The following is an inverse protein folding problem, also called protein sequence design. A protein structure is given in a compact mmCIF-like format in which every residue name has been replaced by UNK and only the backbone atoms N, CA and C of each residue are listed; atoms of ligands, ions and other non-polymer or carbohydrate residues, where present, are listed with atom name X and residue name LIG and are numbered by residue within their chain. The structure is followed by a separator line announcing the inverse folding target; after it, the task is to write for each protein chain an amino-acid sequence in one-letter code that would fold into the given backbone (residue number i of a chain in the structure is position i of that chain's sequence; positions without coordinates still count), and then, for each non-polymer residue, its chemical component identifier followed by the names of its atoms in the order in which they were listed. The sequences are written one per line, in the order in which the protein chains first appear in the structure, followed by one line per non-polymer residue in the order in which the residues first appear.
data_IF_112956696958
#
_entry.id   IF_112956696958
#
_cell.length_a   1.000
_cell.length_b   1.000
_cell.length_c   1.000
_cell.angle_alpha   90.00
_cell.angle_beta   90.00
_cell.angle_gamma   90.00
#
_symmetry.space_group_name_H-M   'P 1'
#
loop_
_entity.id
_entity.type
_entity.pdbx_description
1 polymer ?
#
# COMPACT_ATOMS: atom_id res chain seq x y z
N UNK A 1 -14.43 -22.16 0.97
CA UNK A 1 -13.31 -22.14 -0.36
C UNK A 1 -13.88 -22.54 -1.42
N UNK A 2 -13.63 -21.88 -2.78
CA UNK A 2 -13.94 -21.62 -3.93
C UNK A 2 -12.75 -22.57 -4.68
N UNK A 3 -12.60 -23.77 -4.97
CA UNK A 3 -11.93 -23.71 -5.81
C UNK A 3 -11.78 -23.12 -7.02
N UNK A 4 -10.72 -22.65 -7.76
CA UNK A 4 -10.71 -21.71 -8.81
C UNK A 4 -9.84 -23.02 -9.23
N UNK A 5 -10.81 -23.91 -10.27
CA UNK A 5 -9.80 -24.77 -11.51
C UNK A 5 -9.58 -23.29 -12.27
N UNK A 6 -8.56 -22.74 -12.57
CA UNK A 6 -8.20 -22.22 -13.63
C UNK A 6 -8.01 -22.75 -15.05
N UNK A 7 -9.76 -23.03 -15.75
CA UNK A 7 -9.78 -23.11 -17.02
C UNK A 7 -9.01 -22.74 -18.05
N UNK A 8 -8.49 -23.56 -18.99
CA UNK A 8 -7.56 -23.49 -19.77
C UNK A 8 -8.07 -22.62 -21.09
N UNK A 9 -7.62 -21.61 -21.35
CA UNK A 9 -8.65 -21.19 -22.73
C UNK A 9 -8.07 -21.81 -24.23
N UNK A 10 -9.11 -22.27 -24.48
CA UNK A 10 -9.03 -23.41 -25.31
C UNK A 10 -9.77 -22.92 -26.77
N UNK A 11 -10.00 -21.65 -26.78
CA UNK A 11 -10.35 -21.13 -28.46
C UNK A 11 -10.02 -19.64 -28.52
N UNK A 12 -10.17 -19.09 -29.70
CA UNK A 12 -9.82 -17.74 -29.80
C UNK A 12 -11.08 -16.73 -29.80
N UNK A 13 -12.66 -17.49 -29.89
CA UNK A 13 -13.85 -15.95 -29.25
C UNK A 13 -13.45 -16.49 -27.98
N UNK A 14 -13.49 -17.56 -26.88
CA UNK A 14 -13.24 -17.37 -25.62
C UNK A 14 -12.00 -16.59 -25.29
N UNK A 15 -10.70 -16.34 -26.16
CA UNK A 15 -9.45 -15.29 -25.05
C UNK A 15 -10.11 -13.73 -25.61
N UNK A 16 -10.78 -13.64 -26.76
CA UNK A 16 -11.28 -12.23 -26.98
C UNK A 16 -12.35 -11.92 -25.91
N UNK A 17 -12.98 -12.87 -25.52
CA UNK A 17 -13.99 -13.02 -23.76
C UNK A 17 -13.55 -12.14 -22.88
N UNK A 18 -12.39 -13.47 -22.37
CA UNK A 18 -11.05 -12.85 -21.33
C UNK A 18 -10.41 -11.77 -21.17
N UNK A 19 -10.44 -11.25 -22.60
CA UNK A 19 -9.17 -9.99 -22.63
C UNK A 19 -10.46 -9.05 -22.43
N UNK A 20 -11.72 -8.76 -23.17
CA UNK A 20 -12.49 -8.01 -22.99
C UNK A 20 -13.11 -7.30 -21.68
N UNK A 21 -13.51 -9.03 -20.84
CA UNK A 21 -13.75 -9.02 -19.13
C UNK A 21 -12.55 -8.34 -18.66
N UNK A 22 -11.16 -8.68 -18.56
CA UNK A 22 -10.10 -7.92 -18.28
C UNK A 22 -10.26 -6.44 -18.42
N UNK A 23 -10.16 -6.29 -19.91
CA UNK A 23 -10.29 -4.80 -19.92
C UNK A 23 -11.20 -3.82 -19.04
N UNK A 24 -12.41 -4.39 -19.39
CA UNK A 24 -13.98 -3.68 -18.25
C UNK A 24 -13.26 -3.55 -16.86
N UNK A 25 -13.07 -5.18 -15.88
CA UNK A 25 -12.12 -4.84 -14.80
C UNK A 25 -11.27 -3.96 -14.05
N UNK A 26 -10.17 -4.20 -15.31
CA UNK A 26 -8.69 -3.04 -15.11
C UNK A 26 -9.60 -1.35 -15.13
N UNK A 27 -10.31 -1.06 -15.91
CA UNK A 27 -10.97 -0.24 -15.54
C UNK A 27 -12.06 0.16 -14.70
N UNK A 28 -13.16 -0.48 -14.30
CA UNK A 28 -13.51 -0.41 -12.86
C UNK A 28 -12.14 0.16 -11.75
N UNK A 29 -11.52 -0.76 -12.06
CA UNK A 29 -10.54 -0.76 -10.55
C UNK A 29 -9.98 0.83 -10.87
N UNK A 30 -9.45 1.18 -12.11
CA UNK A 30 -8.89 2.49 -12.21
C UNK A 30 -9.96 3.61 -11.18
N UNK A 31 -11.72 3.80 -12.04
CA UNK A 31 -12.04 4.70 -11.10
C UNK A 31 -12.45 4.13 -9.78
N UNK A 32 -12.93 3.30 -9.41
CA UNK A 32 -12.85 2.58 -7.60
C UNK A 32 -11.50 3.16 -6.92
N UNK A 33 -10.01 2.68 -8.00
CA UNK A 33 -9.03 3.10 -6.85
C UNK A 33 -9.37 5.07 -6.89
N UNK A 34 -8.98 5.57 -7.97
CA UNK A 34 -9.91 7.08 -7.72
C UNK A 34 -10.36 7.54 -6.71
N UNK A 35 -11.24 7.28 -7.00
CA UNK A 35 -12.45 7.48 -5.94
C UNK A 35 -12.30 7.15 -4.46
N UNK A 36 -11.25 6.01 -4.22
CA UNK A 36 -10.80 5.47 -3.00
C UNK A 36 -9.42 6.99 -2.34
N UNK A 37 -8.64 6.74 -3.38
CA UNK A 37 -7.54 7.91 -3.28
C UNK A 37 -8.13 9.11 -2.69
N UNK A 38 -8.78 9.97 -3.16
CA UNK A 38 -9.96 11.17 -2.72
C UNK A 38 -10.73 10.93 -1.91
N UNK A 39 -11.02 9.93 -1.62
CA UNK A 39 -11.72 9.74 0.17
C UNK A 39 -10.91 9.61 0.91
N UNK A 40 -9.75 8.70 0.95
CA UNK A 40 -8.21 8.78 1.74
C UNK A 40 -7.70 10.47 2.16
N UNK A 41 -7.34 11.47 1.33
CA UNK A 41 -7.03 12.16 1.07
C UNK A 41 -8.08 13.34 1.73
N UNK A 42 -9.26 13.31 1.70
CA UNK A 42 -9.93 14.21 2.85
C UNK A 42 -10.29 13.35 3.87
N UNK A 43 -10.29 12.24 4.01
CA UNK A 43 -10.23 11.54 5.48
C UNK A 43 -8.81 12.02 6.37
N UNK A 44 -7.86 12.13 5.69
CA UNK A 44 -6.41 12.54 6.03
C UNK A 44 -7.04 14.20 6.64
N UNK A 45 -6.87 14.58 5.84
CA UNK A 45 -7.08 16.41 6.30
C UNK A 45 -8.37 16.64 7.08
N UNK A 46 -9.61 15.89 7.07
CA UNK A 46 -10.32 16.30 7.97
C UNK A 46 -10.15 15.65 9.67
N UNK A 47 -9.04 14.62 9.51
CA UNK A 47 -8.50 14.06 10.59
C UNK A 47 -7.39 15.00 11.36
N UNK A 48 -6.56 15.88 10.28
CA UNK A 48 -5.70 16.67 10.78
C UNK A 48 -6.32 17.85 11.35
N UNK A 49 -7.83 18.18 10.71
CA UNK A 49 -8.60 19.43 11.20
C UNK A 49 -9.21 19.28 13.23
N UNK A 50 -9.76 17.77 12.88
CA UNK A 50 -10.13 17.65 14.22
C UNK A 50 -9.21 17.52 15.23
N UNK A 51 -8.57 16.28 15.18
CA UNK A 51 -7.14 16.36 15.90
C UNK A 51 -7.00 17.73 17.13
N UNK A 52 -6.13 18.35 15.68
CA UNK A 52 -5.99 20.08 16.19
C UNK A 52 -6.86 20.85 16.67
N UNK A 53 -7.94 20.66 16.45
CA UNK A 53 -8.99 21.45 17.31
C UNK A 53 -9.29 21.09 18.48
N UNK A 54 -9.54 19.60 18.73
CA UNK A 54 -9.21 18.86 20.21
C UNK A 54 -8.55 18.71 21.44
N UNK A 55 -6.80 19.30 20.36
CA UNK A 55 -5.66 19.53 21.60
C UNK A 55 -5.69 20.79 21.39
N UNK A 56 -6.27 21.84 21.04
CA UNK A 56 -6.44 23.31 21.23
C UNK A 56 -7.27 23.48 22.18
N UNK A 57 -8.03 22.95 22.58
CA UNK A 57 -9.36 23.25 23.35
C UNK A 57 -9.16 22.56 24.60
N UNK A 58 -7.99 21.18 24.92
CA UNK A 58 -7.67 20.61 25.72
C UNK A 58 -8.71 19.25 26.17
N UNK A 59 -9.34 18.41 24.37
CA UNK A 59 -10.83 18.03 24.15
C UNK A 59 -9.71 16.14 24.15
N UNK A 60 -8.21 15.88 24.56
CA UNK A 60 -8.02 15.15 24.12
C UNK A 60 -8.69 13.61 24.80
N UNK A 61 -9.33 14.22 25.89
CA UNK A 61 -9.94 13.07 26.67
C UNK A 61 -11.52 12.73 26.30
N UNK A 62 -12.09 13.48 25.49
CA UNK A 62 -13.11 13.43 25.20
C UNK A 62 -13.90 12.52 24.03
N UNK A 63 -15.04 12.23 24.36
CA UNK A 63 -15.90 11.10 23.57
C UNK A 63 -17.25 11.73 23.14
N UNK A 64 -16.59 11.49 21.73
CA UNK A 64 -17.71 12.03 20.56
C UNK A 64 -19.04 11.14 20.26
N UNK A 65 -20.26 10.94 20.53
CA UNK A 65 -20.82 10.24 20.06
C UNK A 65 -21.40 9.94 18.84
N UNK A 66 -21.50 9.28 18.08
CA UNK A 66 -21.99 9.28 16.23
C UNK A 66 -23.32 7.95 16.42
N UNK A 67 -23.73 7.92 15.23
CA UNK A 67 -24.93 7.05 15.52
C UNK A 67 -24.56 5.61 15.29
N UNK A 68 -23.49 5.09 14.95
CA UNK A 68 -22.85 3.79 15.35
C UNK A 68 -21.62 3.96 16.26
N UNK A 69 -21.65 4.68 16.98
CA UNK A 69 -20.28 4.21 18.06
C UNK A 69 -19.92 6.05 18.64
N UNK A 70 -18.54 5.80 18.65
CA UNK A 70 -17.86 6.59 18.90
C UNK A 70 -16.32 7.21 18.65
N UNK A 71 -16.19 8.77 18.60
CA UNK A 71 -14.80 8.79 18.52
C UNK A 71 -14.31 9.18 19.53
N UNK A 72 -12.89 8.74 19.77
CA UNK A 72 -12.14 9.57 20.64
C UNK A 72 -10.48 10.07 19.76
N UNK A 73 -9.62 10.43 20.81
CA UNK A 73 -8.13 10.60 20.11
C UNK A 73 -7.19 9.76 20.55
N UNK A 74 -6.78 9.21 19.30
CA UNK A 74 -5.78 8.10 19.78
C UNK A 74 -4.36 7.93 18.98
N UNK A 75 -3.23 7.92 20.02
CA UNK A 75 -2.40 8.21 19.71
C UNK A 75 -1.69 6.82 18.25
N UNK A 76 -1.60 6.96 17.08
CA UNK A 76 -1.21 5.80 16.36
C UNK A 76 0.26 5.80 16.16
N UNK A 77 0.82 4.84 16.90
CA UNK A 77 1.89 4.32 16.32
C UNK A 77 2.24 4.21 15.04
N UNK A 78 3.14 4.99 14.30
CA UNK A 78 3.57 4.37 12.70
C UNK A 78 4.90 4.52 12.65
N UNK A 79 4.96 2.37 12.40
CA UNK A 79 6.70 1.92 12.19
C UNK A 79 6.84 1.80 10.46
N UNK A 80 8.44 2.94 10.60
CA UNK A 80 8.94 2.87 9.50
C UNK A 80 9.49 1.27 9.02
N UNK A 81 9.35 1.54 7.33
CA UNK A 81 9.46 0.51 6.69
C UNK A 81 10.94 -0.03 7.25
N UNK A 82 11.72 -1.57 6.98
CA UNK A 82 12.79 -2.04 7.39
C UNK A 82 12.91 -1.92 6.29
N UNK A 83 14.48 -0.69 5.37
CA UNK A 83 14.71 -0.68 4.42
C UNK A 83 15.98 -0.80 4.81
N UNK A 84 16.56 -1.01 3.35
CA UNK A 84 17.95 -1.66 3.21
C UNK A 84 18.94 -0.79 3.64
N UNK A 85 18.55 0.82 3.61
CA UNK A 85 19.28 1.98 4.40
C UNK A 85 18.59 2.44 5.69
N UNK A 86 17.76 1.54 6.01
CA UNK A 86 17.27 1.58 7.38
C UNK A 86 18.01 0.47 8.19
N UNK A 87 18.78 -0.43 7.95
CA UNK A 87 19.56 -1.43 7.93
C UNK A 87 20.84 -1.04 7.99
N UNK A 88 21.57 -0.73 6.68
CA UNK A 88 22.70 0.13 6.41
C UNK A 88 23.07 1.30 7.99
N UNK A 89 22.21 1.94 8.44
CA UNK A 89 22.33 3.09 9.28
C UNK A 89 22.22 2.16 10.72
N UNK A 90 21.53 1.38 10.89
CA UNK A 90 21.76 0.65 12.29
C UNK A 90 22.64 -0.30 12.09
N UNK A 91 23.47 -0.96 11.07
CA UNK A 91 24.94 -1.50 11.38
C UNK A 91 26.06 -0.84 11.12
N UNK A 92 25.97 0.39 10.36
CA UNK A 92 27.30 1.75 10.91
C UNK A 92 27.28 2.47 11.72
N UNK A 93 26.67 1.98 13.06
CA UNK A 93 26.22 2.39 14.58
C UNK A 93 27.09 0.95 15.17
N UNK A 94 26.95 0.13 14.64
CA UNK A 94 27.05 -1.22 15.76
C UNK A 94 28.53 -1.83 15.13
N UNK A 95 29.01 -1.11 13.73
CA UNK A 95 30.22 -1.45 12.77
C UNK A 95 30.84 -0.82 12.51
N UNK A 96 32.12 -0.30 13.25
CA UNK A 96 32.83 0.95 12.88
C UNK A 96 33.63 0.57 11.50
N UNK A 97 33.88 -0.72 10.72
CA UNK A 97 34.33 -1.10 9.43
C UNK A 97 33.56 -0.67 8.78
N UNK A 98 33.26 0.40 7.74
CA UNK A 98 32.33 0.29 6.49
C UNK A 98 32.05 -0.63 5.65
N UNK A 99 33.29 -0.63 5.18
CA UNK A 99 33.45 -1.90 4.11
C UNK A 99 32.52 -3.29 4.71
N UNK A 100 32.79 -3.72 5.70
CA UNK A 100 32.19 -4.38 6.37
C UNK A 100 30.51 -4.19 5.94
N UNK A 101 30.15 -3.16 6.58
CA UNK A 101 28.61 -2.95 6.57
C UNK A 101 28.52 -3.00 4.98
N UNK A 102 28.89 -2.24 4.22
CA UNK A 102 28.63 -2.50 2.37
C UNK A 102 28.11 -3.55 2.26
N UNK A 103 29.50 -4.42 2.60
CA UNK A 103 29.62 -6.47 1.96
C UNK A 103 28.03 -6.86 2.63
N UNK A 104 27.65 -6.33 3.98
CA UNK A 104 26.74 -7.28 4.77
C UNK A 104 25.03 -6.57 3.79
N UNK A 105 24.91 -5.29 3.74
CA UNK A 105 24.14 -4.73 3.01
C UNK A 105 24.08 -5.33 1.40
N UNK A 106 25.49 -5.54 0.68
CA UNK A 106 25.45 -6.08 -0.54
C UNK A 106 24.87 -7.56 -0.73
N UNK A 107 25.12 -8.15 0.57
CA UNK A 107 24.93 -9.77 0.31
C UNK A 107 23.53 -9.48 0.86
N UNK A 108 22.99 -9.12 1.77
CA UNK A 108 21.58 -9.09 1.77
C UNK A 108 20.43 -8.57 0.33
N UNK A 109 21.03 -8.12 -0.60
CA UNK A 109 20.59 -7.48 -1.61
C UNK A 109 20.41 -8.81 -2.64
N UNK A 110 21.63 -9.34 -2.56
CA UNK A 110 22.07 -10.56 -3.76
C UNK A 110 21.41 -11.59 -3.26
N UNK A 111 21.26 -11.99 -2.16
CA UNK A 111 20.30 -13.26 -1.45
C UNK A 111 18.91 -13.26 -1.84
N UNK A 112 18.24 -11.85 -1.74
CA UNK A 112 16.80 -11.46 -1.35
C UNK A 112 16.31 -12.49 -2.78
N UNK A 113 15.45 -13.05 -2.45
CA UNK A 113 14.19 -13.89 -3.76
C UNK A 113 13.44 -12.98 -3.96
N UNK A 114 13.59 -13.59 -5.41
CA UNK A 114 12.90 -13.02 -6.28
C UNK A 114 11.96 -13.89 -7.03
N UNK A 115 10.76 -13.63 -7.04
CA UNK A 115 10.01 -14.28 -8.06
C UNK A 115 9.30 -13.30 -9.12
N UNK A 116 9.57 -13.80 -10.34
CA UNK A 116 9.30 -13.16 -11.45
C UNK A 116 7.83 -13.99 -11.95
N UNK A 117 6.86 -12.96 -12.29
CA UNK A 117 5.33 -13.83 -12.72
C UNK A 117 5.03 -13.17 -14.34
N UNK A 118 4.45 -13.62 -15.41
CA UNK A 118 4.00 -12.67 -16.14
C UNK A 118 2.87 -11.66 -15.94
N UNK A 119 2.40 -11.24 -16.24
CA UNK A 119 1.37 -10.28 -16.09
C UNK A 119 0.94 -9.45 -16.92
N UNK A 120 -0.31 -9.39 -17.37
CA UNK A 120 -0.81 -8.24 -18.37
C UNK A 120 -0.89 -7.06 -17.91
N UNK A 121 -0.28 -6.17 -19.14
CA UNK A 121 0.13 -4.51 -18.70
C UNK A 121 -0.91 -3.73 -19.51
N UNK A 122 -1.92 -2.95 -19.03
CA UNK A 122 -2.68 -1.99 -19.65
C UNK A 122 -1.16 -0.88 -19.90
N UNK A 123 -1.51 -0.30 -21.22
CA UNK A 123 -0.64 1.08 -21.59
C UNK A 123 -2.06 1.96 -22.26
N UNK A 124 -1.80 3.42 -21.53
CA UNK A 124 -2.78 4.15 -22.02
C UNK A 124 -2.06 5.60 -23.10
N UNK A 125 -2.64 5.47 -24.21
CA UNK A 125 -1.88 6.84 -25.21
C UNK A 125 -1.73 7.86 -24.09
N UNK A 126 -0.61 9.04 -24.14
CA UNK A 126 -0.85 9.93 -24.25
C UNK A 126 -1.37 10.85 -24.81
N UNK A 127 -2.03 12.14 -24.58
CA UNK A 127 -2.30 12.90 -25.23
C UNK A 127 -1.32 13.76 -25.50
#
# INVERSE_FOLDING_TARGET
MSNNIVEQISNKPEFIEKIQKWVMVDSQLKIVNDKTKQMREMKSQLNNQICNYMNQHNLENSKIGISDGDLRLHDKKEYSSITFGYIERCLAKLITDKKQVEYIIKYLKDNREITTNSEIKRTYKKD
#
